data_IF_283106947922
#
_entry.id   IF_283106947922
#
_cell.length_a   1.000
_cell.length_b   1.000
_cell.length_c   1.000
_cell.angle_alpha   90.00
_cell.angle_beta   90.00
_cell.angle_gamma   90.00
#
_symmetry.space_group_name_H-M   'P 1'
#
loop_
_entity.id
_entity.type
_entity.pdbx_description
1 polymer ?
#
# COMPACT_ATOMS: atom_id res chain seq x y z
N UNK A 1 6.93 32.78 5.11
CA UNK A 1 5.95 31.69 4.09
C UNK A 1 6.70 30.10 4.60
N UNK A 2 6.30 29.95 5.54
CA UNK A 2 6.52 28.06 6.03
C UNK A 2 6.72 27.57 5.11
N UNK A 3 7.29 27.24 4.12
CA UNK A 3 7.15 26.08 2.91
C UNK A 3 6.74 24.86 3.54
N UNK A 4 5.40 24.88 3.38
CA UNK A 4 4.80 23.36 3.35
C UNK A 4 5.08 22.41 3.02
N UNK A 5 6.14 21.50 3.42
CA UNK A 5 6.72 20.19 2.62
C UNK A 5 5.23 19.32 2.19
N UNK A 6 5.42 19.51 1.33
CA UNK A 6 4.29 18.74 0.60
C UNK A 6 4.87 16.88 0.42
N UNK A 7 3.70 15.76 0.54
CA UNK A 7 3.59 14.35 1.10
C UNK A 7 2.59 13.64 0.19
N UNK A 8 3.09 12.44 0.34
CA UNK A 8 2.52 11.62 -1.01
C UNK A 8 1.96 10.05 -0.15
N UNK A 9 0.11 10.16 -0.17
CA UNK A 9 -0.57 9.27 0.30
C UNK A 9 -0.72 8.11 -0.63
N UNK A 10 -0.32 6.73 -0.24
CA UNK A 10 -0.78 5.49 -1.64
C UNK A 10 -1.84 4.93 -0.59
N UNK A 11 -2.91 4.34 -1.52
CA UNK A 11 -3.79 3.46 -0.32
C UNK A 11 -3.62 2.78 -1.44
N UNK A 12 -2.81 1.28 -0.73
CA UNK A 12 -2.57 -0.38 -1.21
C UNK A 12 -3.84 -0.81 -1.20
N UNK A 13 -4.72 -1.84 -1.96
CA UNK A 13 -5.96 -2.54 -1.91
C UNK A 13 -5.14 -3.52 -2.54
N UNK A 14 -5.31 -4.88 -1.76
CA UNK A 14 -5.19 -6.14 -1.94
C UNK A 14 -6.35 -6.78 -2.75
N UNK A 15 -5.86 -7.08 -4.03
CA UNK A 15 -6.80 -7.43 -5.12
C UNK A 15 -7.85 -9.17 -4.29
N UNK A 16 -8.95 -9.13 -4.70
CA UNK A 16 -9.71 -10.08 -4.36
C UNK A 16 -9.05 -11.16 -3.19
N UNK A 17 -8.55 -10.35 -1.89
CA UNK A 17 -8.08 -10.72 -0.74
C UNK A 17 -9.26 -11.27 0.22
N UNK A 18 -10.47 -11.25 0.02
CA UNK A 18 -12.00 -11.71 0.85
C UNK A 18 -11.94 -13.03 -0.11
N UNK A 19 -12.00 -12.84 -1.22
CA UNK A 19 -12.34 -14.58 -1.72
C UNK A 19 -10.81 -15.03 -2.05
N UNK A 20 -9.42 -14.89 -1.64
CA UNK A 20 -8.77 -15.70 -1.09
C UNK A 20 -8.83 -16.78 0.24
N UNK A 21 -8.86 -15.49 1.06
CA UNK A 21 -9.77 -15.94 2.23
C UNK A 21 -10.43 -16.96 2.67
N UNK A 22 -11.81 -16.98 1.95
CA UNK A 22 -12.30 -17.75 2.20
C UNK A 22 -12.14 -19.17 1.46
N UNK A 23 -10.94 -19.27 0.67
CA UNK A 23 -10.36 -20.59 -0.05
C UNK A 23 -9.49 -20.88 1.19
N UNK A 24 -8.90 -20.36 1.59
CA UNK A 24 -7.68 -20.82 2.49
C UNK A 24 -8.22 -20.89 4.06
N UNK A 25 -8.54 -20.31 4.80
CA UNK A 25 -9.19 -20.18 5.97
C UNK A 25 -8.44 -18.45 6.47
N UNK A 26 -9.28 -18.13 7.55
CA UNK A 26 -9.05 -16.70 8.82
C UNK A 26 -7.59 -16.90 9.06
N UNK A 27 -6.82 -18.29 9.82
CA UNK A 27 -5.58 -18.30 9.98
C UNK A 27 -4.22 -18.07 9.13
N UNK A 28 -4.59 -18.77 7.64
CA UNK A 28 -3.95 -18.59 6.55
C UNK A 28 -3.70 -17.01 6.25
N UNK A 29 -5.21 -16.61 6.10
CA UNK A 29 -5.10 -14.82 5.51
C UNK A 29 -3.61 -13.78 6.57
N UNK A 30 -4.68 -14.41 7.66
CA UNK A 30 -3.68 -13.44 8.73
C UNK A 30 -1.99 -13.49 8.69
N UNK A 31 -1.36 -14.94 7.95
CA UNK A 31 0.11 -15.04 7.75
C UNK A 31 0.02 -14.66 6.35
N UNK A 32 -0.49 -14.21 5.56
CA UNK A 32 -0.35 -13.54 4.19
C UNK A 32 -0.74 -11.90 4.47
N UNK A 33 -1.35 -11.85 5.35
CA UNK A 33 -1.38 -9.91 6.01
C UNK A 33 -0.34 -9.70 6.81
N UNK A 34 0.73 -10.94 7.59
CA UNK A 34 2.09 -10.40 8.16
C UNK A 34 3.30 -10.19 7.06
N UNK A 35 3.49 -10.91 6.03
CA UNK A 35 3.73 -11.25 5.25
C UNK A 35 3.32 -9.75 4.14
N UNK A 36 2.52 -9.38 3.96
CA UNK A 36 2.63 -7.64 3.01
C UNK A 36 3.04 -6.88 4.23
N UNK A 37 2.56 -7.03 5.10
CA UNK A 37 2.71 -6.02 6.17
C UNK A 37 4.49 -6.17 6.11
N UNK A 38 5.09 -6.90 6.50
CA UNK A 38 6.45 -7.12 6.15
C UNK A 38 7.50 -6.86 5.11
N UNK A 39 6.78 -6.58 3.89
CA UNK A 39 6.65 -6.75 2.61
C UNK A 39 6.77 -5.14 2.07
N UNK A 40 5.98 -4.48 2.73
CA UNK A 40 5.58 -3.24 2.64
C UNK A 40 6.66 -2.49 3.51
N UNK A 41 6.62 -2.97 4.56
CA UNK A 41 7.71 -2.08 5.45
C UNK A 41 9.26 -1.81 4.88
N UNK A 42 9.50 -2.80 3.97
CA UNK A 42 10.99 -3.04 3.50
C UNK A 42 11.14 -1.94 2.37
N UNK A 43 9.83 -1.00 1.72
CA UNK A 43 9.46 -0.66 0.57
C UNK A 43 9.76 0.49 0.74
N UNK A 44 9.50 1.00 2.52
CA UNK A 44 9.27 2.48 2.67
C UNK A 44 10.65 3.10 3.37
N UNK A 45 10.64 3.93 3.73
CA UNK A 45 11.88 4.61 4.96
C UNK A 45 11.44 5.01 6.13
N UNK A 46 12.70 5.00 7.07
CA UNK A 46 12.24 5.35 8.38
C UNK A 46 11.42 6.15 9.14
N UNK A 47 11.20 7.29 7.98
CA UNK A 47 10.26 8.62 8.25
C UNK A 47 8.76 8.47 7.15
N UNK A 48 8.83 7.26 6.76
CA UNK A 48 7.44 7.23 6.00
C UNK A 48 6.60 6.82 7.27
N UNK A 49 5.37 6.21 6.56
CA UNK A 49 4.40 5.71 7.81
C UNK A 49 3.69 4.68 6.95
N UNK A 50 3.64 3.74 7.54
CA UNK A 50 2.73 2.52 7.02
C UNK A 50 1.82 2.28 7.78
N UNK A 51 0.48 1.93 7.77
CA UNK A 51 -0.48 1.74 8.57
C UNK A 51 -1.78 0.69 7.95
N UNK A 52 -1.97 -0.19 8.37
CA UNK A 52 -3.44 -0.98 7.60
C UNK A 52 -4.86 -0.26 8.70
N UNK A 53 -5.43 0.00 7.72
CA UNK A 53 -6.91 0.97 7.63
C UNK A 53 -7.81 0.08 7.65
N UNK A 54 -8.20 -1.06 7.05
CA UNK A 54 -9.06 -2.10 7.30
C UNK A 54 -8.71 -3.91 6.90
N UNK A 55 -9.16 -4.79 6.75
CA UNK A 55 -8.87 -5.91 6.59
C UNK A 55 -8.00 -6.08 5.53
N UNK A 56 -7.91 -5.50 3.72
CA UNK A 56 -6.89 -5.67 2.74
C UNK A 56 -6.26 -4.00 2.62
N UNK A 57 -7.01 -3.20 3.09
CA UNK A 57 -5.77 -1.82 2.34
C UNK A 57 -5.17 -1.52 3.96
N UNK A 58 -3.92 -0.97 2.86
CA UNK A 58 -3.25 -0.22 3.77
C UNK A 58 -2.74 0.97 3.15
N UNK A 59 -2.63 2.13 4.20
CA UNK A 59 -1.97 3.20 3.76
C UNK A 59 -0.77 3.77 3.94
N UNK A 60 -0.12 4.01 2.76
CA UNK A 60 1.30 4.74 2.75
C UNK A 60 1.56 6.09 3.20
N UNK A 61 2.06 6.96 4.06
CA UNK A 61 2.02 8.38 3.73
C UNK A 61 4.20 8.35 3.54
N UNK A 62 4.57 8.24 2.17
CA UNK A 62 6.12 9.21 2.18
C UNK A 62 6.31 10.54 2.35
N UNK A 63 7.15 10.71 2.95
CA UNK A 63 7.50 11.86 3.53
C UNK A 63 8.98 12.20 2.45
N UNK A 64 8.54 13.69 1.83
CA UNK A 64 9.78 14.03 1.16
C UNK A 64 10.73 13.06 0.19
N UNK A 65 10.35 12.98 -1.10
CA UNK A 65 11.25 11.79 -1.96
C UNK A 65 12.30 12.44 -2.01
N UNK A 66 13.37 11.53 -1.77
CA UNK A 66 14.66 11.58 -2.10
C UNK A 66 15.43 11.93 -3.42
N UNK A 67 16.39 13.05 -3.40
CA UNK A 67 16.70 13.01 -5.09
C UNK A 67 17.12 11.70 -6.12
N UNK A 68 15.84 12.13 -6.72
CA UNK A 68 16.33 10.76 -8.42
C UNK A 68 15.42 9.43 -7.65
N UNK A 69 14.25 9.36 -6.55
CA UNK A 69 13.06 8.67 -6.45
C UNK A 69 11.68 9.69 -7.08
N UNK A 70 10.97 8.88 -7.92
CA UNK A 70 9.69 9.45 -8.40
C UNK A 70 9.01 8.38 -7.37
N UNK A 71 7.46 8.94 -7.66
CA UNK A 71 6.21 8.18 -6.96
C UNK A 71 6.33 6.64 -8.07
N UNK A 72 6.53 6.58 -9.03
CA UNK A 72 6.10 5.55 -9.86
C UNK A 72 7.49 4.56 -9.66
N UNK A 73 8.66 4.82 -9.34
CA UNK A 73 9.59 4.00 -9.12
C UNK A 73 8.91 3.09 -7.53
N UNK A 74 8.75 4.05 -6.66
CA UNK A 74 8.33 3.32 -5.64
C UNK A 74 7.21 2.70 -5.27
N UNK A 75 6.24 3.00 -6.03
CA UNK A 75 4.80 2.26 -6.67
C UNK A 75 5.15 0.89 -7.45
N UNK A 76 5.75 1.12 -8.29
CA UNK A 76 6.39 -0.50 -9.23
C UNK A 76 7.22 -1.47 -8.16
N UNK A 77 8.13 -0.51 -7.29
CA UNK A 77 8.87 -1.91 -6.41
C UNK A 77 7.90 -1.86 -5.12
N UNK A 78 6.87 -1.45 -4.69
CA UNK A 78 5.86 -1.89 -3.66
C UNK A 78 5.10 -3.16 -5.00
N UNK A 79 4.20 -2.94 -6.03
CA UNK A 79 3.49 -3.66 -6.63
C UNK A 79 4.38 -5.14 -6.86
N UNK A 80 6.16 -5.01 -7.07
CA UNK A 80 7.12 -5.85 -7.55
C UNK A 80 7.25 -6.96 -6.48
N UNK A 81 7.38 -5.96 -4.98
CA UNK A 81 7.54 -6.85 -3.85
C UNK A 81 6.41 -7.71 -3.23
N UNK A 82 5.07 -6.99 -3.68
CA UNK A 82 4.13 -8.07 -3.33
C UNK A 82 3.62 -8.39 -3.95
N UNK A 83 3.56 -8.81 -5.54
CA UNK A 83 3.51 -10.47 -6.84
C UNK A 83 4.16 -11.15 -6.15
N UNK A 84 5.46 -11.38 -5.16
CA UNK A 84 6.35 -12.06 -4.90
C UNK A 84 5.17 -13.59 -4.23
N UNK A 85 5.38 -14.84 -4.64
CA UNK A 85 4.74 -15.63 -4.12
C UNK A 85 4.54 -15.72 -2.86
N UNK A 86 3.56 -15.92 -2.12
CA UNK A 86 3.33 -16.27 -0.61
C UNK A 86 3.23 -17.88 -0.45
N UNK A 87 3.77 -18.39 0.54
CA UNK A 87 3.89 -19.64 0.60
C UNK A 87 2.78 -20.45 1.84
N UNK A 88 1.43 -20.62 1.66
CA UNK A 88 0.30 -21.10 2.36
C UNK A 88 0.44 -22.57 2.58
N UNK A 89 0.28 -23.20 3.53
CA UNK A 89 0.22 -24.75 3.79
C UNK A 89 0.93 -25.27 2.76
N UNK A 90 2.08 -24.97 2.04
CA UNK A 90 3.53 -25.42 1.05
C UNK A 90 2.92 -25.15 0.21
N UNK A 91 1.87 -24.49 -0.36
CA UNK A 91 1.31 -24.45 -2.07
C UNK A 91 1.34 -23.12 -2.05
N UNK A 92 2.33 -22.24 -3.07
CA UNK A 92 2.43 -21.03 -3.63
C UNK A 92 1.05 -20.21 -4.06
N UNK A 93 0.94 -18.89 -3.54
CA UNK A 93 -0.10 -18.38 -3.67
C UNK A 93 0.56 -17.00 -4.14
N UNK A 94 -0.27 -16.93 -5.33
CA UNK A 94 0.38 -15.09 -5.70
C UNK A 94 -1.22 -14.35 -5.37
N UNK A 95 -0.36 -12.91 -5.22
CA UNK A 95 -1.64 -11.92 -4.29
C UNK A 95 -0.93 -10.72 -5.56
N UNK A 96 -2.49 -10.24 -5.88
CA UNK A 96 -2.07 -8.88 -6.58
C UNK A 96 -2.76 -7.53 -5.67
N UNK A 97 -2.21 -6.41 -6.10
CA UNK A 97 -2.47 -5.01 -5.50
C UNK A 97 -2.91 -4.53 -6.26
N UNK A 98 -3.58 -3.55 -6.29
CA UNK A 98 -3.82 -1.99 -6.87
C UNK A 98 -3.53 -1.36 -5.77
N UNK A 99 -3.06 0.13 -6.67
CA UNK A 99 -2.79 1.21 -5.47
C UNK A 99 -3.01 2.62 -5.95
N UNK A 100 -3.88 3.15 -5.37
CA UNK A 100 -4.09 4.67 -5.80
C UNK A 100 -3.57 5.55 -4.81
N UNK A 101 -3.36 6.73 -5.20
CA UNK A 101 -2.62 7.85 -4.76
C UNK A 101 -2.92 9.04 -4.66
N UNK A 102 -2.66 10.23 -4.07
CA UNK A 102 -3.11 11.10 -3.26
C UNK A 102 -2.04 11.83 -3.56
N UNK A 103 -1.98 13.02 -3.56
CA UNK A 103 -0.60 14.41 -3.35
C UNK A 103 -1.19 15.69 -2.58
N UNK A 104 -0.41 15.87 -1.11
CA UNK A 104 -0.84 16.58 -0.48
C UNK A 104 0.24 17.96 -0.62
N UNK A 105 -0.13 19.39 -1.32
CA UNK A 105 -1.05 19.79 -0.88
C UNK A 105 -2.38 19.46 -2.72
N UNK A 106 -1.66 19.35 -3.68
CA UNK A 106 -2.40 19.20 -4.98
C UNK A 106 -3.85 19.06 -4.88
N UNK A 107 -3.42 17.68 -4.41
CA UNK A 107 -4.92 16.91 -4.10
C UNK A 107 -5.82 16.44 -2.83
N UNK A 108 -5.66 17.86 -2.25
CA UNK A 108 -6.29 18.29 -1.48
C UNK A 108 -5.40 18.36 0.08
N UNK A 109 -6.26 19.21 1.45
CA UNK A 109 -5.59 19.89 2.05
C UNK A 109 -5.91 19.21 3.61
N UNK A 110 -6.72 18.38 3.48
CA UNK A 110 -7.21 17.63 4.70
C UNK A 110 -7.33 15.72 4.41
N UNK A 111 -7.29 15.36 5.47
CA UNK A 111 -7.18 13.61 5.86
C UNK A 111 -8.27 13.11 4.82
N UNK A 112 -9.39 13.46 4.92
CA UNK A 112 -10.43 13.01 4.44
C UNK A 112 -10.78 13.31 2.67
N UNK A 113 -10.35 14.32 2.49
CA UNK A 113 -10.15 14.45 0.74
C UNK A 113 -9.17 13.70 0.48
N UNK A 114 -7.64 13.80 0.48
CA UNK A 114 -7.07 12.77 0.16
C UNK A 114 -7.34 11.06 0.36
N UNK A 115 -7.39 10.70 1.41
CA UNK A 115 -8.09 9.54 0.87
C UNK A 115 -9.15 9.20 0.28
N UNK A 116 -9.94 9.93 0.27
CA UNK A 116 -10.80 9.78 -0.84
C UNK A 116 -10.25 9.86 -2.19
N UNK A 117 -9.52 10.94 -2.67
CA UNK A 117 -9.39 10.57 -3.68
C UNK A 117 -7.97 9.47 -4.24
N UNK A 118 -7.22 8.91 -3.07
CA UNK A 118 -6.62 8.47 -3.72
C UNK A 118 -7.05 6.62 -3.47
N UNK A 119 -8.50 6.95 -2.66
CA UNK A 119 -9.21 5.28 -2.49
C UNK A 119 -10.01 4.94 -4.06
N UNK A 120 -10.40 6.62 -5.27
CA UNK A 120 -10.94 6.67 -6.00
C UNK A 120 -9.69 6.71 -7.78
N UNK A 121 -8.21 6.54 -6.89
CA UNK A 121 -7.47 6.32 -8.01
C UNK A 121 -6.90 4.42 -8.01
N UNK A 122 -8.26 3.85 -7.08
CA UNK A 122 -7.22 2.39 -6.99
C UNK A 122 -8.31 1.61 -8.33
N UNK A 123 -7.76 1.39 -9.07
CA UNK A 123 -8.45 0.97 -10.48
C UNK A 123 -8.05 -0.92 -9.91
N UNK A 124 -9.65 -1.20 -9.92
CA UNK A 124 -9.66 -2.04 -9.77
C UNK A 124 -10.24 -3.60 -11.31
#
# INVERSE_FOLDING_TARGET
LTQQSGFTLLIVDLDKFRQIIEGIGIPEGDEILRTVARRLSTSVKRNDTLARLTADIFGVVLQNLSHGETIEHIVGRILQILRQPYFVAGSPLQLHASIGIALFPSDGSDAPTLLRHAELAVDK
#
